data_IF_326836212419
#
_entry.id   IF_326836212419
#
_cell.length_a   1.000
_cell.length_b   1.000
_cell.length_c   1.000
_cell.angle_alpha   90.00
_cell.angle_beta   90.00
_cell.angle_gamma   90.00
#
_symmetry.space_group_name_H-M   'P 1'
#
loop_
_entity.id
_entity.type
_entity.pdbx_description
1 polymer ?
#
# COMPACT_ATOMS: atom_id res chain seq x y z
N UNK A 1 -20.73 -14.54 -10.28
CA UNK A 1 -19.87 -14.78 -9.63
C UNK A 1 -18.93 -13.86 -9.33
N UNK A 2 -19.59 -13.65 -7.84
CA UNK A 2 -18.69 -12.56 -7.28
C UNK A 2 -17.52 -13.26 -6.69
N UNK A 3 -16.12 -12.72 -7.34
CA UNK A 3 -14.64 -13.37 -6.88
C UNK A 3 -14.54 -13.41 -5.91
N UNK A 4 -14.17 -14.46 -5.27
CA UNK A 4 -13.33 -15.11 -3.98
C UNK A 4 -12.31 -13.61 -3.32
N UNK A 5 -12.07 -12.92 -4.51
CA UNK A 5 -11.06 -11.75 -3.64
C UNK A 5 -11.47 -10.49 -3.06
N UNK A 6 -13.10 -10.56 -3.72
CA UNK A 6 -13.68 -9.09 -2.75
C UNK A 6 -14.13 -9.56 -1.72
N UNK A 7 -14.49 -10.76 -1.07
CA UNK A 7 -14.75 -10.83 0.39
C UNK A 7 -12.84 -11.07 1.23
N UNK A 8 -12.31 -11.51 0.78
CA UNK A 8 -11.17 -11.20 1.19
C UNK A 8 -10.21 -10.09 1.70
N UNK A 9 -10.64 -8.93 0.63
CA UNK A 9 -10.65 -7.70 0.91
C UNK A 9 -11.21 -6.88 2.00
N UNK A 10 -12.49 -7.40 1.72
CA UNK A 10 -13.38 -6.76 3.06
C UNK A 10 -12.97 -6.89 4.22
N UNK A 11 -12.63 -8.10 4.56
CA UNK A 11 -11.85 -8.96 5.78
C UNK A 11 -10.67 -8.31 6.43
N UNK A 12 -9.70 -7.86 5.20
CA UNK A 12 -8.32 -7.40 5.70
C UNK A 12 -8.07 -6.12 5.96
N UNK A 13 -8.98 -5.61 5.26
CA UNK A 13 -9.37 -4.04 5.65
C UNK A 13 -9.92 -3.67 7.43
N UNK A 14 -11.07 -4.52 7.54
CA UNK A 14 -11.40 -4.47 9.01
C UNK A 14 -10.58 -5.01 10.06
N UNK A 15 -9.65 -5.94 9.78
CA UNK A 15 -9.15 -6.61 10.39
C UNK A 15 -7.92 -5.54 10.88
N UNK A 16 -7.36 -4.81 9.67
CA UNK A 16 -6.58 -3.41 9.75
C UNK A 16 -7.01 -2.51 10.48
N UNK A 17 -8.00 -1.80 10.20
CA UNK A 17 -8.85 -0.93 10.92
C UNK A 17 -9.02 -1.09 12.56
N UNK A 18 -9.27 -2.48 13.01
CA UNK A 18 -9.56 -2.90 14.08
C UNK A 18 -8.46 -2.87 14.65
N UNK A 19 -7.38 -3.44 14.22
CA UNK A 19 -6.08 -3.65 14.96
C UNK A 19 -5.82 -2.32 15.12
N UNK A 20 -5.94 -1.04 14.18
CA UNK A 20 -5.56 0.22 14.24
C UNK A 20 -6.29 0.70 15.77
N UNK A 21 -7.65 0.88 15.67
CA UNK A 21 -8.02 0.97 16.72
C UNK A 21 -8.10 0.93 17.88
N UNK A 22 -7.49 -0.53 18.04
CA UNK A 22 -7.17 -0.98 19.35
C UNK A 22 -5.88 -0.57 19.77
N UNK A 23 -4.58 -0.29 19.14
CA UNK A 23 -3.77 0.40 19.08
C UNK A 23 -4.01 1.72 19.64
N UNK A 24 -4.26 2.43 19.16
CA UNK A 24 -5.02 4.03 19.92
C UNK A 24 -5.56 4.06 20.87
N UNK A 25 -6.04 3.31 21.13
CA UNK A 25 -6.80 2.82 22.53
C UNK A 25 -6.08 3.05 23.47
N UNK A 26 -4.71 1.97 23.18
CA UNK A 26 -3.65 2.12 24.10
C UNK A 26 -2.74 3.24 23.99
N UNK A 27 -2.78 4.55 23.56
CA UNK A 27 -2.19 5.38 23.47
C UNK A 27 -0.59 5.67 22.23
N UNK A 28 -1.17 4.45 21.59
CA UNK A 28 0.16 4.70 20.31
C UNK A 28 -0.67 5.60 19.18
N UNK A 29 0.69 5.93 18.32
CA UNK A 29 0.21 6.35 17.11
C UNK A 29 0.44 5.95 15.77
N UNK A 30 -0.53 5.67 15.36
CA UNK A 30 -0.83 4.45 14.10
C UNK A 30 -1.49 5.26 12.73
N UNK A 31 -0.34 4.44 11.42
CA UNK A 31 -0.17 4.77 10.39
C UNK A 31 -0.76 3.61 9.68
N UNK A 32 -1.76 3.96 8.88
CA UNK A 32 -2.73 2.66 8.07
C UNK A 32 -2.42 2.86 5.94
N UNK A 33 -1.79 1.62 5.56
CA UNK A 33 -1.25 1.95 4.03
C UNK A 33 -1.84 0.54 3.30
N UNK A 34 -2.19 1.33 2.37
CA UNK A 34 -2.62 0.68 1.36
C UNK A 34 -1.90 -0.01 0.21
N UNK A 35 -1.70 -1.04 0.01
CA UNK A 35 -0.54 -1.41 -0.97
C UNK A 35 -1.52 -2.12 -2.02
N UNK A 36 -2.09 -1.41 -3.41
CA UNK A 36 -2.47 -2.13 -4.70
C UNK A 36 -1.59 -2.67 -5.72
N UNK A 37 -1.46 -4.07 -5.95
CA UNK A 37 -1.55 -4.69 -7.39
C UNK A 37 -1.72 -4.15 -8.45
N UNK A 38 -2.84 -3.87 -8.65
CA UNK A 38 -3.01 -3.10 -10.21
C UNK A 38 -2.27 -2.27 -10.53
N UNK A 39 -2.64 -2.25 -12.28
CA UNK A 39 -0.98 -1.05 -12.86
C UNK A 39 -1.62 -0.03 -12.90
N UNK A 40 -2.96 0.42 -12.85
CA UNK A 40 -3.60 1.77 -12.43
C UNK A 40 -2.57 3.14 -11.69
N UNK A 41 -2.87 4.00 -11.96
CA UNK A 41 -2.19 5.29 -11.67
C UNK A 41 -3.07 5.71 -10.22
N UNK A 42 -4.51 5.30 -10.69
CA UNK A 42 -4.99 5.75 -9.09
C UNK A 42 -6.73 5.02 -9.74
N UNK A 43 -6.99 5.15 -8.56
CA UNK A 43 -8.82 4.28 -8.52
C UNK A 43 -10.06 5.53 -9.03
N UNK A 44 -9.32 6.52 -9.24
CA UNK A 44 -10.26 7.69 -10.06
C UNK A 44 -10.67 7.22 -11.57
N UNK A 45 -10.31 6.61 -12.22
CA UNK A 45 -10.53 5.80 -13.63
C UNK A 45 -11.22 4.63 -13.26
N UNK A 46 -11.47 3.88 -12.17
CA UNK A 46 -11.67 2.61 -12.91
C UNK A 46 -12.95 2.16 -12.80
N UNK A 47 -13.30 1.50 -13.05
CA UNK A 47 -14.85 0.96 -13.27
C UNK A 47 -15.24 0.49 -12.15
N UNK A 48 -16.59 1.55 -11.67
CA UNK A 48 -17.21 1.24 -10.23
C UNK A 48 -17.25 -0.02 -9.94
N UNK A 49 -18.28 -0.90 -10.70
CA UNK A 49 -18.80 -2.01 -10.84
C UNK A 49 -17.61 -3.21 -10.92
N UNK A 50 -16.84 -3.10 -11.02
CA UNK A 50 -15.93 -3.57 -11.15
C UNK A 50 -14.60 -3.78 -9.59
N UNK A 51 -14.48 -1.78 -9.03
CA UNK A 51 -13.77 -1.77 -7.95
C UNK A 51 -14.00 -1.22 -6.96
N UNK A 52 -15.41 -1.26 -7.30
CA UNK A 52 -16.14 -0.16 -5.91
C UNK A 52 -16.13 1.25 -6.25
N UNK A 53 -16.41 2.30 -5.15
CA UNK A 53 -15.89 3.57 -4.93
C UNK A 53 -15.13 3.97 -4.61
N UNK A 54 -14.41 5.37 -5.05
CA UNK A 54 -13.15 5.52 -4.92
C UNK A 54 -13.55 6.69 -3.74
N UNK A 55 -12.45 6.81 -3.30
CA UNK A 55 -12.25 7.81 -1.77
C UNK A 55 -11.04 8.76 -2.15
N UNK A 56 -11.74 9.65 -1.85
CA UNK A 56 -10.97 10.96 -1.87
C UNK A 56 -10.20 11.38 -0.64
N UNK A 57 -8.67 11.47 -0.88
CA UNK A 57 -8.61 12.23 0.76
C UNK A 57 -8.06 13.77 0.60
N UNK A 58 -8.28 14.32 1.91
CA UNK A 58 -7.97 15.83 2.33
C UNK A 58 -7.03 16.61 1.37
N UNK A 59 -5.56 15.45 0.79
CA UNK A 59 -4.90 16.08 -0.35
C UNK A 59 -5.10 15.99 -1.30
N UNK A 60 -6.81 15.73 -2.01
CA UNK A 60 -6.94 14.82 -3.34
C UNK A 60 -6.82 14.00 -3.93
N UNK A 61 -6.02 13.09 -2.94
CA UNK A 61 -5.99 11.86 -4.04
C UNK A 61 -6.90 10.78 -4.10
N UNK A 62 -7.08 10.26 -5.36
CA UNK A 62 -7.94 9.26 -5.71
C UNK A 62 -7.85 8.40 -5.13
N UNK A 63 -8.23 7.44 -4.38
CA UNK A 63 -8.56 6.15 -3.90
C UNK A 63 -8.80 5.12 -3.40
N UNK A 64 -8.51 4.25 -3.35
CA UNK A 64 -9.37 3.29 -2.90
C UNK A 64 -9.97 3.07 -1.92
N UNK A 65 -11.38 2.40 -1.38
CA UNK A 65 -11.99 2.82 -0.71
C UNK A 65 -11.52 2.68 0.54
N UNK A 66 -11.02 1.12 0.83
CA UNK A 66 -10.26 0.77 2.20
C UNK A 66 -9.58 2.17 2.52
N UNK A 67 -9.28 3.27 2.20
CA UNK A 67 -8.84 4.24 3.01
C UNK A 67 -10.21 4.95 4.14
N UNK A 68 -10.87 5.02 3.24
CA UNK A 68 -12.33 5.74 3.99
C UNK A 68 -12.03 4.84 4.84
N UNK A 69 -12.23 3.58 4.98
CA UNK A 69 -12.55 2.72 6.18
C UNK A 69 -11.54 2.87 7.01
N UNK A 70 -10.41 3.22 6.91
CA UNK A 70 -9.32 3.18 7.61
C UNK A 70 -9.69 4.07 8.68
N UNK A 71 -9.69 5.66 7.93
CA UNK A 71 -10.44 7.07 8.68
C UNK A 71 -11.59 6.87 9.59
N UNK A 72 -12.70 5.84 9.05
CA UNK A 72 -14.10 5.63 9.74
C UNK A 72 -13.34 4.97 10.94
N UNK A 73 -12.82 4.06 11.54
CA UNK A 73 -12.70 3.37 12.57
C UNK A 73 -11.40 3.42 13.57
N UNK A 74 -10.33 4.63 12.50
CA UNK A 74 -9.19 5.25 13.43
C UNK A 74 -9.43 7.00 13.69
N UNK A 75 -8.71 7.08 14.47
CA UNK A 75 -8.03 9.00 14.43
C UNK A 75 -6.60 8.73 13.31
N UNK A 76 -6.60 8.15 12.30
CA UNK A 76 -5.39 8.22 11.86
C UNK A 76 -6.11 9.10 10.09
N UNK A 77 -5.22 10.19 9.50
CA UNK A 77 -5.64 10.97 8.61
C UNK A 77 -5.00 10.23 7.87
N UNK A 78 -5.27 10.02 6.54
CA UNK A 78 -4.96 9.05 5.17
C UNK A 78 -4.84 10.08 4.13
N UNK A 79 -3.81 10.34 3.74
CA UNK A 79 -3.33 10.85 2.53
C UNK A 79 -2.85 10.53 0.95
N UNK A 80 -2.15 10.82 0.16
CA UNK A 80 -1.33 10.68 -0.77
C UNK A 80 -0.42 9.16 -0.64
N UNK A 81 0.24 9.31 0.49
CA UNK A 81 1.12 8.74 0.93
C UNK A 81 0.78 7.14 1.78
N UNK A 82 -0.20 7.28 2.04
CA UNK A 82 -1.04 6.23 2.54
C UNK A 82 -1.23 5.15 1.65
N UNK A 83 -1.32 5.44 0.20
CA UNK A 83 -1.98 4.42 -1.08
C UNK A 83 -0.82 4.26 -1.93
N UNK A 84 -0.39 3.59 -2.25
CA UNK A 84 0.34 2.81 -3.46
C UNK A 84 -0.11 1.83 -4.13
N UNK A 85 -0.14 2.16 -5.91
CA UNK A 85 -0.35 1.16 -6.34
C UNK A 85 1.19 0.91 -7.52
N UNK A 86 0.35 -0.35 -8.03
CA UNK A 86 2.04 -1.20 -8.89
C UNK A 86 2.17 0.35 -9.80
N UNK A 87 1.20 0.87 -10.63
CA UNK A 87 1.15 1.66 -11.33
C UNK A 87 1.84 2.78 -11.16
N UNK A 88 1.69 3.75 -9.83
CA UNK A 88 2.71 4.21 -9.61
C UNK A 88 3.83 4.16 -9.09
N UNK A 89 4.48 2.96 -8.71
CA UNK A 89 6.23 2.50 -9.05
C UNK A 89 6.48 2.47 -9.81
N UNK A 90 5.64 1.63 -10.95
CA UNK A 90 6.26 1.61 -12.22
C UNK A 90 6.70 2.90 -12.94
N UNK A 91 5.75 3.85 -12.62
CA UNK A 91 5.69 5.14 -13.30
C UNK A 91 6.79 6.00 -12.87
N UNK A 92 7.13 6.01 -11.50
CA UNK A 92 8.10 6.69 -10.70
C UNK A 92 9.33 6.37 -11.71
N UNK A 93 9.53 4.96 -11.18
CA UNK A 93 11.06 4.27 -11.78
C UNK A 93 11.05 4.60 -12.80
N UNK A 94 10.51 4.68 -14.06
CA UNK A 94 10.37 4.64 -15.78
C UNK A 94 10.63 6.46 -15.75
N UNK A 95 9.95 7.62 -14.94
CA UNK A 95 10.36 8.34 -15.06
C UNK A 95 11.94 8.55 -14.29
N UNK A 96 12.60 8.31 -13.28
CA UNK A 96 13.81 8.23 -12.68
C UNK A 96 14.63 7.63 -13.98
N UNK A 97 14.53 6.55 -14.70
CA UNK A 97 15.01 5.78 -16.18
C UNK A 97 15.59 7.43 -17.21
N UNK A 98 14.23 7.73 -17.54
CA UNK A 98 14.31 8.67 -18.42
C UNK A 98 15.18 9.74 -18.10
N UNK A 99 15.20 10.37 -16.62
CA UNK A 99 15.94 11.49 -16.07
C UNK A 99 16.99 10.95 -15.91
N UNK A 100 17.76 9.46 -16.14
CA UNK A 100 19.14 9.87 -15.88
C UNK A 100 19.59 9.12 -15.02
N UNK A 101 18.91 9.06 -13.51
CA UNK A 101 18.55 8.98 -12.04
C UNK A 101 19.52 7.37 -11.80
N UNK A 102 19.83 6.81 -12.74
CA UNK A 102 20.22 5.32 -12.76
C UNK A 102 21.69 5.25 -13.42
N UNK A 103 21.99 6.24 -14.60
CA UNK A 103 23.60 6.54 -14.72
C UNK A 103 23.78 5.55 -15.87
N UNK A 104 22.87 4.55 -16.64
CA UNK A 104 23.09 3.92 -17.10
C UNK A 104 22.91 2.02 -16.86
N UNK A 105 22.59 1.96 -15.34
CA UNK A 105 22.22 0.97 -14.75
C UNK A 105 21.04 -0.17 -15.68
N UNK A 106 20.99 -1.32 -15.38
CA UNK A 106 19.85 -1.86 -16.04
C UNK A 106 18.71 -1.81 -14.87
N UNK A 107 17.79 -1.41 -15.49
CA UNK A 107 16.84 -1.51 -14.10
C UNK A 107 15.62 -2.47 -14.33
N UNK A 108 15.25 -2.75 -13.00
CA UNK A 108 14.66 -4.30 -12.92
C UNK A 108 13.87 -4.47 -11.93
N UNK A 109 12.84 -5.67 -11.66
CA UNK A 109 11.98 -5.93 -10.71
C UNK A 109 12.74 -5.70 -9.44
N UNK A 110 13.83 -6.41 -9.31
CA UNK A 110 14.89 -6.80 -8.23
C UNK A 110 15.75 -6.01 -8.42
N UNK A 111 16.73 -4.90 -8.08
CA UNK A 111 15.97 -4.18 -6.86
C UNK A 111 15.14 -3.23 -6.90
N UNK A 112 15.04 -2.92 -8.20
CA UNK A 112 14.15 -1.00 -8.28
C UNK A 112 12.76 -1.02 -7.85
N UNK A 113 12.04 -1.88 -8.37
CA UNK A 113 10.94 -2.24 -7.83
C UNK A 113 10.60 -2.30 -6.28
N UNK A 114 11.20 -3.39 -5.87
CA UNK A 114 11.26 -3.92 -4.81
C UNK A 114 11.59 -2.52 -3.86
N UNK A 115 12.69 -2.10 -4.20
CA UNK A 115 13.44 -0.64 -3.13
C UNK A 115 12.32 0.02 -3.03
N UNK A 116 11.46 0.63 -4.52
CA UNK A 116 10.26 2.07 -4.59
C UNK A 116 9.16 1.14 -3.87
N UNK A 117 8.70 0.12 -3.34
CA UNK A 117 7.75 -0.68 -2.87
C UNK A 117 8.30 -0.01 -1.09
N UNK A 118 10.10 -0.73 -0.60
CA UNK A 118 10.19 -0.37 0.58
C UNK A 118 10.09 0.91 0.98
N UNK A 119 10.69 2.14 0.14
CA UNK A 119 10.87 3.31 0.05
C UNK A 119 9.22 3.95 0.70
N UNK A 120 8.42 3.80 -0.06
CA UNK A 120 6.86 4.09 -0.06
C UNK A 120 6.14 3.82 1.59
N UNK A 121 6.65 2.34 2.05
CA UNK A 121 6.00 1.78 3.37
C UNK A 121 6.87 2.84 4.07
N UNK A 122 8.31 2.76 4.15
CA UNK A 122 9.26 3.81 5.10
C UNK A 122 8.23 5.39 5.35
N UNK A 123 8.35 5.78 3.90
CA UNK A 123 7.10 7.34 3.79
C UNK A 123 6.38 7.31 4.54
N UNK A 124 4.68 6.40 4.21
CA UNK A 124 4.04 5.97 5.26
C UNK A 124 4.04 5.91 6.70
N UNK A 125 5.23 5.22 7.20
CA UNK A 125 5.50 4.67 8.69
C UNK A 125 6.46 6.58 9.15
N UNK A 126 6.42 7.28 8.86
CA UNK A 126 7.32 8.87 9.13
C UNK A 126 6.02 9.21 10.18
N UNK A 127 6.78 9.19 11.40
CA UNK A 127 6.43 9.61 12.33
C UNK A 127 5.29 8.88 13.64
N UNK A 128 5.09 7.94 13.39
CA UNK A 128 4.21 6.78 14.16
C UNK A 128 4.86 5.63 14.95
N UNK A 129 4.49 5.48 16.09
CA UNK A 129 4.77 4.28 16.67
C UNK A 129 4.61 2.64 15.79
N UNK A 130 3.64 2.68 15.12
CA UNK A 130 3.15 1.79 14.27
C UNK A 130 2.39 2.20 13.07
N UNK A 131 3.10 1.30 11.65
CA UNK A 131 2.36 1.46 10.76
C UNK A 131 1.79 -0.18 10.21
N UNK A 132 0.42 0.09 10.03
CA UNK A 132 -0.40 -1.06 9.60
C UNK A 132 -0.28 -1.23 7.57
N UNK A 133 0.18 -2.29 7.31
CA UNK A 133 0.11 -2.30 5.85
C UNK A 133 -0.29 -3.34 5.42
N UNK A 134 -1.72 -3.10 4.63
CA UNK A 134 -2.30 -4.01 3.87
C UNK A 134 -1.59 -3.82 2.66
N UNK A 135 -1.94 -5.61 1.74
CA UNK A 135 -1.54 -5.74 0.63
C UNK A 135 -3.01 -6.06 0.56
N UNK A 136 -3.15 -5.08 -0.61
CA UNK A 136 -4.15 -5.86 -2.08
C UNK A 136 -4.02 -6.90 -2.81
N UNK A 137 -5.35 -7.85 -2.88
CA UNK A 137 -5.05 -8.80 -3.90
C UNK A 137 -5.33 -10.12 -3.18
N UNK A 138 -5.25 -11.59 -3.81
CA UNK A 138 -5.10 -12.18 -3.08
C UNK A 138 -3.45 -13.22 -3.27
N UNK A 139 -3.30 -13.56 -2.35
CA UNK A 139 -1.89 -14.48 -1.89
C UNK A 139 -1.45 -15.47 -2.88
N UNK A 140 -0.48 -15.28 -4.08
CA UNK A 140 -0.26 -16.49 -5.08
C UNK A 140 -0.57 -15.69 -6.70
N UNK A 141 -1.00 -14.85 -6.55
CA UNK A 141 -1.64 -13.72 -8.12
C UNK A 141 0.07 -13.29 -8.37
N UNK A 142 0.38 -12.91 -9.37
CA UNK A 142 1.62 -13.02 -10.00
C UNK A 142 1.57 -11.26 -9.78
N UNK A 143 0.61 -10.83 -9.98
CA UNK A 143 0.42 -9.27 -9.57
C UNK A 143 1.35 -8.86 -8.29
N UNK A 144 0.89 -9.75 -7.46
CA UNK A 144 1.29 -9.56 -5.88
C UNK A 144 2.88 -9.45 -5.52
N UNK A 145 3.52 -10.57 -6.28
CA UNK A 145 4.66 -10.96 -6.16
C UNK A 145 6.03 -10.50 -5.67
N UNK A 146 6.19 -8.71 -6.03
CA UNK A 146 6.69 -8.18 -5.74
C UNK A 146 6.59 -7.04 -4.45
N UNK A 147 5.78 -6.99 -4.37
CA UNK A 147 5.03 -6.43 -2.96
C UNK A 147 5.55 -7.87 -1.80
N UNK A 148 5.26 -9.14 -2.11
CA UNK A 148 5.51 -10.12 -1.06
C UNK A 148 7.03 -10.11 -0.92
N UNK A 149 7.81 -9.94 -2.35
CA UNK A 149 9.61 -10.03 -2.10
C UNK A 149 9.96 -8.49 -1.24
N UNK A 150 9.20 -7.18 -1.48
CA UNK A 150 9.77 -6.03 -0.90
C UNK A 150 9.17 -6.84 0.71
N UNK A 151 8.09 -7.31 1.42
CA UNK A 151 8.13 -7.56 2.95
C UNK A 151 9.01 -8.56 3.42
N UNK A 152 9.82 -9.55 2.28
CA UNK A 152 10.41 -10.58 2.92
C UNK A 152 11.57 -9.74 3.14
N UNK A 153 12.20 -8.78 2.08
CA UNK A 153 13.35 -8.22 1.79
C UNK A 153 13.40 -6.94 3.81
N UNK A 154 12.19 -6.13 3.60
CA UNK A 154 12.37 -5.32 4.67
C UNK A 154 12.45 -6.11 6.05
N UNK A 155 11.96 -6.92 6.42
CA UNK A 155 12.59 -7.81 7.58
C UNK A 155 14.09 -8.05 7.78
N UNK A 156 14.61 -8.53 6.73
CA UNK A 156 16.37 -8.43 6.78
C UNK A 156 16.97 -7.16 6.72
N UNK A 157 16.55 -5.90 6.45
CA UNK A 157 16.94 -5.04 6.42
C UNK A 157 16.61 -3.90 7.49
N UNK A 158 15.29 -4.51 8.03
CA UNK A 158 15.07 -3.27 9.10
C UNK A 158 14.99 -4.37 10.65
N UNK A 159 15.20 -5.74 9.89
CA UNK A 159 15.02 -6.44 11.54
C UNK A 159 13.71 -7.04 11.76
N UNK A 160 13.66 -6.94 13.35
CA UNK A 160 12.19 -7.98 13.83
C UNK A 160 11.08 -7.30 14.16
N UNK A 161 11.50 -5.77 13.44
CA UNK A 161 10.08 -4.72 14.26
C UNK A 161 8.98 -5.28 13.23
N UNK A 162 8.90 -6.56 11.93
CA UNK A 162 7.82 -6.41 10.71
C UNK A 162 7.31 -7.67 11.36
N UNK A 163 5.78 -7.80 12.05
CA UNK A 163 5.37 -8.87 12.10
C UNK A 163 4.16 -9.27 10.95
N UNK A 164 4.34 -10.10 10.38
CA UNK A 164 3.33 -10.55 9.76
C UNK A 164 2.32 -11.25 9.99
N UNK A 165 0.29 -11.05 9.27
CA UNK A 165 -0.87 -11.39 10.08
C UNK A 165 -1.08 -11.82 9.22
#
# INVERSE_FOLDING_TARGET
LVSSSAASDVYKRQAGASIGALLESRGLTVSLMKLDPYINIDAGTMNPFQHGEVYVTEDGAETDLDLGHYERYTNAVVSRVHNCTTGQIYDKIIRKERAGEYLGATVQVVPHVIDEIKEAVLRASDNVDIAIVEIGGTVGDIESLPFLEAIRQFRHDYGLSLIHI
#
